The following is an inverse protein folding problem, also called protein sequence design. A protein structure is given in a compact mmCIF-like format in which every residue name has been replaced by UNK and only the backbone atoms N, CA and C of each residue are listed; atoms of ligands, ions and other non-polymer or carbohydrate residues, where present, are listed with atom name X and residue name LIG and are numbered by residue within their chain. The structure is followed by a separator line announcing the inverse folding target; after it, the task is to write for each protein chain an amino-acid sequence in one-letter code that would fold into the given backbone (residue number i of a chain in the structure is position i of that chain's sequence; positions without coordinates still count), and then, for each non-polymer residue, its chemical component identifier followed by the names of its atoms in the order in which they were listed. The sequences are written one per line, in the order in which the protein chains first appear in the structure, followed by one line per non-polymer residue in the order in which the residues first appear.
data_IF_302676608829
#
_entry.id   IF_302676608829
#
_cell.length_a   1.000
_cell.length_b   1.000
_cell.length_c   1.000
_cell.angle_alpha   90.00
_cell.angle_beta   90.00
_cell.angle_gamma   90.00
#
_symmetry.space_group_name_H-M   'P 1'
#
loop_
_entity.id
_entity.type
_entity.pdbx_description
1 polymer ?
#
# COMPACT_ATOMS: atom_id res chain seq x y z
N UNK A 1 1.45 16.40 29.69
CA UNK A 1 1.81 17.19 28.33
C UNK A 1 2.59 16.88 27.72
N UNK A 2 4.02 16.00 27.75
CA UNK A 2 4.72 14.93 26.59
C UNK A 2 3.96 13.58 26.44
N UNK A 3 2.92 13.32 26.63
CA UNK A 3 2.46 12.22 26.29
C UNK A 3 1.39 11.93 24.78
N UNK A 4 1.05 13.05 25.46
CA UNK A 4 -0.42 13.31 24.02
C UNK A 4 0.28 13.64 22.35
N UNK A 5 1.40 13.98 22.48
CA UNK A 5 2.34 14.75 20.99
C UNK A 5 3.04 12.91 19.90
N UNK A 6 3.56 12.47 21.66
CA UNK A 6 4.11 10.82 20.95
C UNK A 6 3.23 10.26 20.64
N UNK A 7 1.82 10.22 20.86
CA UNK A 7 0.61 9.06 19.93
C UNK A 7 0.43 9.86 18.80
N UNK A 8 0.71 10.72 18.46
CA UNK A 8 0.83 11.54 17.00
C UNK A 8 1.49 10.66 16.00
N UNK A 9 2.35 9.49 16.35
CA UNK A 9 3.22 9.27 15.23
C UNK A 9 1.85 8.64 13.91
N UNK A 10 1.85 9.33 13.08
CA UNK A 10 0.86 8.74 12.36
C UNK A 10 1.65 8.19 11.47
N UNK A 11 1.06 6.61 11.35
CA UNK A 11 1.58 5.63 10.43
C UNK A 11 1.12 5.65 8.88
N UNK A 12 2.19 6.33 8.21
CA UNK A 12 1.85 6.44 6.70
C UNK A 12 2.08 5.19 5.56
N UNK A 13 2.30 4.99 4.81
CA UNK A 13 2.61 4.66 3.66
C UNK A 13 2.22 4.64 2.17
N UNK A 14 3.15 5.41 1.44
CA UNK A 14 2.99 5.84 0.25
C UNK A 14 3.83 4.69 -0.82
N UNK A 15 2.59 4.17 -1.71
CA UNK A 15 2.01 3.08 -2.20
C UNK A 15 2.45 3.58 -3.99
N UNK A 16 3.66 2.81 -4.67
CA UNK A 16 3.77 3.10 -6.06
C UNK A 16 3.14 1.81 -6.47
N UNK A 17 2.09 1.71 -7.57
CA UNK A 17 2.35 0.39 -8.62
C UNK A 17 2.29 0.82 -9.96
N UNK A 18 4.12 0.30 -10.45
CA UNK A 18 3.80 0.33 -11.68
C UNK A 18 3.44 -0.86 -12.74
N UNK A 19 2.35 -0.36 -13.57
CA UNK A 19 1.89 -1.27 -14.13
C UNK A 19 2.75 -1.52 -15.93
N UNK A 20 3.39 -1.84 -15.32
CA UNK A 20 4.49 -3.01 -16.29
C UNK A 20 3.75 -3.95 -17.47
N UNK A 21 2.56 -4.04 -17.36
CA UNK A 21 1.44 -5.15 -18.17
C UNK A 21 1.39 -4.39 -19.49
N UNK A 22 0.60 -5.44 -20.82
CA UNK A 22 0.47 -4.72 -21.37
C UNK A 22 -0.76 -3.76 -22.03
N UNK A 23 -1.76 -3.98 -20.67
CA UNK A 23 -3.07 -2.90 -20.80
C UNK A 23 -2.97 -2.06 -20.08
N UNK A 24 -4.56 -1.61 -19.66
CA UNK A 24 -4.86 -0.77 -18.99
C UNK A 24 -5.26 -1.31 -17.37
N UNK A 25 -5.62 -0.84 -16.28
CA UNK A 25 -6.03 -1.62 -14.97
C UNK A 25 -6.51 -0.30 -14.18
N UNK A 26 -8.17 -1.20 -14.41
CA UNK A 26 -9.35 -0.32 -13.21
C UNK A 26 -8.65 -1.12 -12.32
N UNK A 27 -9.38 0.18 -11.02
CA UNK A 27 -9.21 -0.27 -9.46
C UNK A 27 -10.61 -0.76 -9.65
N UNK A 28 -10.78 -1.86 -9.27
CA UNK A 28 -12.27 -3.12 -9.10
C UNK A 28 -12.72 -3.08 -7.23
N UNK A 29 -11.43 -2.90 -6.34
CA UNK A 29 -11.42 -2.98 -5.31
C UNK A 29 -10.83 -2.78 -4.35
N UNK A 30 -10.57 -1.80 -2.76
CA UNK A 30 -9.82 -2.25 -2.13
C UNK A 30 -10.42 -1.77 -0.73
N UNK A 31 -9.60 -2.55 0.33
CA UNK A 31 -9.93 -3.04 1.39
C UNK A 31 -9.16 -2.67 2.81
N UNK A 32 -9.36 -1.72 3.55
CA UNK A 32 -8.44 -1.75 4.94
C UNK A 32 -8.89 -2.76 6.22
N UNK A 33 -7.94 -3.57 6.39
CA UNK A 33 -8.42 -4.48 7.90
C UNK A 33 -7.86 -2.85 8.85
N UNK A 34 -7.16 -2.21 8.66
CA UNK A 34 -7.10 -0.82 9.84
C UNK A 34 -6.38 0.29 8.97
N UNK A 35 -6.67 1.46 8.96
CA UNK A 35 -6.24 2.69 8.28
C UNK A 35 -7.26 3.02 7.33
N UNK A 36 -6.97 3.87 6.37
CA UNK A 36 -7.48 4.72 5.56
C UNK A 36 -6.69 5.07 4.62
N UNK A 37 -7.21 5.64 3.67
CA UNK A 37 -6.26 6.75 2.80
C UNK A 37 -6.40 7.71 2.75
N UNK A 38 -5.23 8.19 2.60
CA UNK A 38 -4.89 9.47 2.90
C UNK A 38 -4.76 10.23 1.25
N UNK A 39 -4.49 9.56 0.06
CA UNK A 39 -4.83 10.24 -0.98
C UNK A 39 -5.16 8.57 -1.38
N UNK A 40 -6.22 8.84 -2.02
CA UNK A 40 -7.09 7.26 -2.53
C UNK A 40 -6.18 6.34 -3.86
N UNK A 41 -6.27 5.18 -3.55
CA UNK A 41 -5.78 4.88 -5.33
C UNK A 41 -6.04 4.99 -6.19
N UNK A 42 -5.30 5.55 -7.44
CA UNK A 42 -6.08 5.93 -8.77
C UNK A 42 -7.12 4.60 -9.54
N UNK A 43 -7.94 5.27 -9.94
CA UNK A 43 -8.96 4.39 -10.59
C UNK A 43 -8.21 4.03 -12.26
N UNK A 44 -7.48 4.27 -12.69
CA UNK A 44 -7.03 3.69 -13.63
C UNK A 44 -5.63 3.77 -13.46
N UNK A 45 -4.65 2.79 -14.05
CA UNK A 45 -3.78 3.00 -14.16
C UNK A 45 -3.08 2.51 -15.62
N UNK A 46 -2.81 3.48 -16.96
CA UNK A 46 -2.71 3.15 -18.10
C UNK A 46 -1.45 2.14 -18.15
N UNK A 47 -0.96 1.29 -19.05
CA UNK A 47 -0.34 0.46 -19.86
C UNK A 47 1.08 1.56 -19.46
N UNK A 48 1.79 1.05 -19.04
CA UNK A 48 2.92 1.78 -18.99
C UNK A 48 3.74 3.06 -17.73
N UNK A 49 2.64 3.30 -16.73
CA UNK A 49 2.37 4.33 -16.34
C UNK A 49 2.45 3.80 -14.31
N UNK A 50 2.77 4.65 -14.06
CA UNK A 50 2.61 4.67 -12.08
C UNK A 50 1.40 4.95 -11.37
N UNK A 51 0.67 4.46 -10.73
CA UNK A 51 -0.25 4.60 -9.77
C UNK A 51 0.57 4.79 -8.70
N UNK A 52 0.15 6.03 -7.95
CA UNK A 52 0.50 6.81 -6.49
C UNK A 52 -0.59 6.53 -5.20
N UNK A 53 -0.76 6.32 -4.47
CA UNK A 53 -1.37 6.41 -3.41
C UNK A 53 -0.83 6.30 -1.81
N UNK A 54 -1.65 6.90 -0.62
CA UNK A 54 -1.11 7.40 0.40
C UNK A 54 -2.01 6.11 1.31
N UNK A 55 -1.89 5.93 2.24
CA UNK A 55 -2.52 5.49 3.30
C UNK A 55 -2.04 5.74 4.73
N UNK A 56 -2.83 6.26 5.44
CA UNK A 56 -2.70 6.44 6.89
C UNK A 56 -3.52 5.99 7.73
N UNK A 57 -2.94 5.95 9.21
CA UNK A 57 -3.28 5.11 10.04
C UNK A 57 -4.74 6.26 10.47
N UNK A 58 -5.85 5.83 11.38
CA UNK A 58 -7.18 6.37 12.12
C UNK A 58 -6.61 6.78 12.83
N UNK A 59 -6.98 8.75 13.22
CA UNK A 59 -6.19 9.65 14.46
C UNK A 59 -6.72 8.50 15.42
N UNK A 60 -5.56 9.14 16.42
CA UNK A 60 -5.36 8.47 17.77
C UNK A 60 -5.59 7.02 18.18
N UNK A 61 -5.63 6.20 17.11
CA UNK A 61 -5.25 4.74 17.25
C UNK A 61 -3.90 4.67 17.77
N UNK A 62 -3.21 3.56 18.74
CA UNK A 62 -2.17 2.69 18.17
C UNK A 62 -2.04 1.82 18.04
N UNK A 63 -2.89 2.29 16.17
CA UNK A 63 -2.35 1.13 15.18
C UNK A 63 -1.75 1.72 14.36
N UNK A 64 -1.25 0.48 13.01
CA UNK A 64 -0.79 0.67 12.28
C UNK A 64 -1.67 0.60 10.99
N UNK A 65 -1.15 0.60 9.20
CA UNK A 65 -2.11 0.70 8.54
C UNK A 65 -1.78 -0.62 8.10
N UNK A 66 -2.82 -1.68 7.67
CA UNK A 66 -2.96 -2.51 6.56
C UNK A 66 -4.28 -2.88 5.81
N UNK A 67 -4.08 -3.04 4.56
CA UNK A 67 -5.14 -3.24 3.62
C UNK A 67 -4.29 -3.59 2.12
N UNK A 68 -5.20 -3.72 1.25
CA UNK A 68 -5.16 -4.35 -0.21
C UNK A 68 -5.57 -3.51 -0.94
N UNK A 69 -5.61 -3.70 -2.38
CA UNK A 69 -5.92 -2.83 -3.76
C UNK A 69 -6.30 -3.98 -5.18
N UNK A 70 -6.90 -3.72 -5.47
CA UNK A 70 -7.31 -4.90 -6.30
C UNK A 70 -7.58 -4.16 -7.63
N UNK A 71 -6.54 -4.47 -8.91
CA UNK A 71 -7.04 -3.90 -10.10
C UNK A 71 -7.23 -4.93 -11.32
N UNK A 72 -7.84 -4.71 -12.42
CA UNK A 72 -8.14 -5.61 -13.31
C UNK A 72 -8.31 -4.87 -14.41
N UNK A 73 -7.16 -5.22 -15.43
CA UNK A 73 -7.50 -5.30 -16.85
C UNK A 73 -8.24 -6.29 -17.59
N UNK A 74 -8.42 -6.32 -19.00
CA UNK A 74 -8.68 -7.23 -19.93
C UNK A 74 -8.53 -8.73 -19.54
N UNK A 75 -7.16 -9.03 -19.41
CA UNK A 75 -7.08 -10.46 -19.15
C UNK A 75 -6.12 -10.37 -17.92
N UNK A 76 -5.70 -9.35 -17.42
CA UNK A 76 -5.01 -9.79 -16.06
C UNK A 76 -5.98 -8.90 -14.53
N UNK A 77 -5.29 -9.48 -13.28
CA UNK A 77 -5.97 -9.16 -12.16
C UNK A 77 -4.41 -8.70 -11.33
N UNK A 78 -4.40 -7.55 -11.04
CA UNK A 78 -3.39 -7.40 -10.06
C UNK A 78 -4.11 -7.33 -8.44
N UNK A 79 -3.26 -7.74 -7.45
CA UNK A 79 -3.77 -7.56 -6.17
C UNK A 79 -2.26 -6.62 -5.19
N UNK A 80 -2.43 -5.20 -4.85
CA UNK A 80 -1.34 -5.39 -4.34
C UNK A 80 -1.90 -5.11 -2.75
N UNK A 81 -1.07 -6.30 -1.71
CA UNK A 81 -1.22 -6.26 -0.14
C UNK A 81 -0.05 -5.38 0.54
N UNK A 82 -0.07 -4.40 1.56
CA UNK A 82 0.45 -3.11 2.15
C UNK A 82 -0.19 -3.82 3.68
N UNK A 83 1.63 -3.84 4.55
CA UNK A 83 0.98 -3.82 6.03
C UNK A 83 2.42 -2.74 6.81
N UNK A 84 2.13 -1.79 7.50
CA UNK A 84 2.94 -1.24 8.28
C UNK A 84 2.62 -1.01 9.87
N UNK A 85 2.82 -1.99 10.46
CA UNK A 85 2.15 -2.07 11.77
C UNK A 85 2.97 -1.15 13.04
N UNK A 86 1.37 -0.84 14.04
CA UNK A 86 2.40 -0.47 14.99
C UNK A 86 3.13 -0.69 16.26
N UNK A 87 4.28 -0.21 16.43
CA UNK A 87 5.02 -0.57 17.09
C UNK A 87 5.27 0.44 18.21
N UNK A 88 4.74 -0.35 19.91
CA UNK A 88 5.16 0.75 20.69
C UNK A 88 6.57 0.79 20.63
N UNK A 89 6.82 2.11 22.15
CA UNK A 89 7.89 2.43 22.43
C UNK A 89 9.47 2.14 22.52
N UNK A 90 9.35 1.13 22.57
CA UNK A 90 10.79 -0.26 22.82
C UNK A 90 11.21 -0.66 21.23
N UNK A 91 11.77 -0.10 20.35
CA UNK A 91 12.45 -1.31 19.27
C UNK A 91 11.95 -0.91 18.18
N UNK A 92 12.47 -0.59 16.78
CA UNK A 92 12.55 -1.06 15.17
C UNK A 92 11.72 0.15 14.76
N UNK A 93 12.21 0.94 13.74
CA UNK A 93 11.22 1.37 12.79
C UNK A 93 10.17 -0.03 12.35
N UNK A 94 8.90 1.13 12.42
CA UNK A 94 7.83 0.09 11.74
C UNK A 94 8.46 -0.51 10.32
N UNK A 95 8.45 -1.73 9.74
CA UNK A 95 9.59 -2.13 8.67
C UNK A 95 8.28 -2.52 7.98
N UNK A 96 8.03 -1.75 6.91
CA UNK A 96 7.08 -1.93 5.57
C UNK A 96 7.43 -3.15 5.08
N UNK A 97 6.34 -3.98 5.60
CA UNK A 97 6.65 -5.26 5.63
C UNK A 97 5.91 -5.66 3.76
N UNK A 98 6.38 -5.83 3.05
CA UNK A 98 6.28 -5.63 1.55
C UNK A 98 5.68 -7.22 1.78
N UNK A 99 3.95 -7.39 1.69
CA UNK A 99 2.99 -9.07 1.03
C UNK A 99 3.10 -8.75 -0.18
N UNK A 100 3.63 -8.32 -0.91
CA UNK A 100 3.49 -8.25 -2.02
C UNK A 100 2.47 -7.84 -3.21
N UNK A 101 2.96 -6.87 -4.37
CA UNK A 101 1.71 -7.31 -5.30
C UNK A 101 1.76 -8.48 -6.72
N UNK A 102 1.16 -9.40 -6.68
CA UNK A 102 0.64 -10.08 -7.55
C UNK A 102 -0.52 -9.77 -8.41
N UNK A 103 0.27 -9.87 -10.05
CA UNK A 103 -0.26 -9.92 -10.81
C UNK A 103 -0.83 -11.30 -11.89
N UNK A 104 -2.07 -11.69 -12.14
CA UNK A 104 -2.02 -12.91 -12.56
C UNK A 104 -2.85 -12.44 -14.05
N UNK A 105 -1.92 -12.90 -15.13
CA UNK A 105 -2.78 -12.26 -16.49
C UNK A 105 -2.52 -14.35 -16.76
N UNK A 106 -3.40 -14.25 -18.07
CA UNK A 106 -3.69 -15.88 -18.46
C UNK A 106 -2.45 -16.66 -18.78
N UNK A 107 -2.40 -17.60 -18.11
CA UNK A 107 -0.64 -18.21 -17.90
C UNK A 107 0.36 -17.84 -17.30
N UNK A 108 0.42 -16.38 -17.02
CA UNK A 108 1.93 -16.02 -16.45
C UNK A 108 1.22 -15.54 -15.14
N UNK A 109 2.02 -15.65 -14.02
CA UNK A 109 1.94 -15.01 -12.06
C UNK A 109 3.35 -14.29 -12.73
N UNK A 110 3.38 -13.20 -12.73
CA UNK A 110 4.31 -11.84 -12.41
C UNK A 110 3.91 -11.28 -10.75
N UNK A 111 4.88 -11.67 -10.44
CA UNK A 111 5.36 -11.07 -8.99
C UNK A 111 6.32 -10.05 -9.52
N UNK A 112 5.79 -8.47 -9.21
CA UNK A 112 6.67 -7.52 -9.58
C UNK A 112 6.10 -6.77 -7.94
N UNK A 113 7.50 -7.01 -7.04
CA UNK A 113 7.41 -6.14 -5.54
C UNK A 113 9.01 -5.83 -5.35
N UNK A 114 8.86 -4.50 -5.29
CA UNK A 114 9.74 -3.34 -5.33
C UNK A 114 9.56 -2.50 -4.60
N UNK A 115 9.31 -2.32 -3.01
CA UNK A 115 9.74 -1.30 -2.46
C UNK A 115 10.67 -0.77 -1.75
N UNK A 116 11.74 -0.15 -2.24
CA UNK A 116 13.06 0.53 -1.61
C UNK A 116 13.19 0.65 -0.22
N UNK A 117 13.81 0.46 0.37
CA UNK A 117 14.31 0.72 1.79
C UNK A 117 14.70 1.86 1.82
N UNK A 118 13.92 3.01 2.58
CA UNK A 118 13.74 4.18 2.88
C UNK A 118 13.13 4.42 3.93
N UNK A 119 14.07 4.29 5.17
CA UNK A 119 13.53 4.98 6.43
C UNK A 119 13.99 6.48 6.28
N UNK A 120 13.28 7.18 6.30
CA UNK A 120 12.65 8.64 6.12
C UNK A 120 13.80 8.88 7.67
N UNK A 121 14.56 9.35 7.69
CA UNK A 121 15.36 9.97 9.17
C UNK A 121 14.87 11.53 9.78
#
# INVERSE_FOLDING_TARGET
DMNEKVLSNHHKIAIAIINDTDQDLRRVADAFAVGRWEARAPYLIPKGYVGVMGVTNRDNEPRGVRGLVLYEGADCVALCGFDNPYVGSHKSMARVQDRGCWTYCDGLTRIAAHVPDQAWE
#
